data_IF_641691095684
#
_entry.id   IF_641691095684
#
_cell.length_a   1.000
_cell.length_b   1.000
_cell.length_c   1.000
_cell.angle_alpha   90.00
_cell.angle_beta   90.00
_cell.angle_gamma   90.00
#
_symmetry.space_group_name_H-M   'P 1'
#
loop_
_entity.id
_entity.type
_entity.pdbx_description
1 polymer ?
#
# COMPACT_ATOMS: atom_id res chain seq x y z
N UNK A 1 1.21 16.71 15.98
CA UNK A 1 0.91 17.41 14.99
C UNK A 1 0.71 15.99 13.53
N UNK A 2 0.11 15.88 12.83
CA UNK A 2 0.09 14.41 11.72
C UNK A 2 0.13 15.42 10.62
N UNK A 3 0.82 14.45 9.58
CA UNK A 3 1.05 15.34 8.13
C UNK A 3 0.96 13.92 7.42
N UNK A 4 0.65 14.30 5.69
CA UNK A 4 0.63 13.19 4.85
C UNK A 4 1.40 13.58 3.91
N UNK A 5 1.98 12.66 3.31
CA UNK A 5 2.95 13.21 2.69
C UNK A 5 3.01 11.84 1.37
N UNK A 6 3.04 12.33 -0.02
CA UNK A 6 3.22 11.18 -1.24
C UNK A 6 4.63 10.90 -1.43
N UNK A 7 5.36 11.65 -0.79
CA UNK A 7 7.06 11.63 -1.13
C UNK A 7 7.72 11.73 0.11
N UNK A 8 9.28 11.43 -0.12
CA UNK A 8 9.94 11.44 1.19
C UNK A 8 10.89 13.24 1.21
N UNK A 9 10.46 14.07 -0.04
CA UNK A 9 11.16 14.83 -0.03
C UNK A 9 10.30 15.80 0.30
N UNK A 10 8.97 15.83 0.37
CA UNK A 10 7.62 17.17 1.07
C UNK A 10 8.16 16.94 2.64
N UNK A 11 9.12 16.34 3.43
CA UNK A 11 9.47 15.86 4.51
C UNK A 11 9.98 17.22 5.23
N UNK A 12 9.46 18.18 6.18
CA UNK A 12 10.51 19.36 6.45
C UNK A 12 10.87 19.38 7.60
N UNK A 13 12.42 19.55 7.85
CA UNK A 13 13.11 19.55 8.64
C UNK A 13 12.53 20.28 10.38
N UNK A 14 11.94 21.54 9.71
CA UNK A 14 11.33 21.96 11.32
C UNK A 14 10.12 21.53 12.19
N UNK A 15 9.42 19.88 10.95
CA UNK A 15 8.72 19.04 11.67
C UNK A 15 8.79 18.45 13.02
N UNK A 16 10.35 18.51 12.84
CA UNK A 16 11.09 17.44 14.02
C UNK A 16 12.33 17.91 14.93
N UNK A 17 11.99 19.88 14.59
CA UNK A 17 12.49 20.47 15.88
C UNK A 17 11.98 20.23 17.40
N UNK A 18 12.16 19.92 18.02
CA UNK A 18 12.28 19.73 19.92
C UNK A 18 12.07 18.25 19.68
N UNK A 19 11.27 16.99 18.78
CA UNK A 19 10.72 16.42 18.53
C UNK A 19 11.81 15.04 19.07
N UNK A 20 11.38 14.14 20.19
CA UNK A 20 12.26 13.11 20.56
C UNK A 20 11.88 11.95 20.29
N UNK A 21 10.48 11.80 19.65
CA UNK A 21 9.60 10.65 19.04
C UNK A 21 8.74 10.86 17.33
N UNK A 22 9.16 10.20 16.46
CA UNK A 22 7.88 10.34 15.38
C UNK A 22 7.26 8.98 15.43
N UNK A 23 5.84 8.98 15.05
CA UNK A 23 5.24 8.02 14.46
C UNK A 23 5.22 7.50 13.02
N UNK A 24 5.40 6.93 12.21
CA UNK A 24 5.33 6.50 10.69
C UNK A 24 4.49 5.42 10.52
N UNK A 25 3.11 5.83 9.67
CA UNK A 25 2.68 4.32 9.43
C UNK A 25 2.20 4.72 7.71
N UNK A 26 1.50 4.03 6.94
CA UNK A 26 1.36 4.24 5.43
C UNK A 26 0.02 3.22 5.45
N UNK A 27 -0.96 4.14 4.27
CA UNK A 27 -2.05 4.07 4.08
C UNK A 27 -1.64 2.34 3.55
N UNK A 28 -2.96 1.68 3.15
CA UNK A 28 -2.87 0.42 2.45
C UNK A 28 -2.77 0.17 1.13
N UNK A 29 -2.54 1.24 0.24
CA UNK A 29 -2.10 1.22 -1.04
C UNK A 29 -0.44 2.14 -1.27
N UNK A 30 0.32 2.06 -0.09
CA UNK A 30 1.71 2.38 -0.21
C UNK A 30 2.45 1.57 -0.29
N UNK A 31 3.13 2.08 -1.62
CA UNK A 31 3.67 0.72 -1.63
C UNK A 31 4.86 0.78 -0.76
N UNK A 32 5.80 -0.73 -0.67
CA UNK A 32 6.65 -0.50 0.48
C UNK A 32 7.90 0.73 0.14
N UNK A 33 8.66 0.63 -0.67
CA UNK A 33 9.32 1.51 -1.36
C UNK A 33 9.57 3.32 -0.94
N UNK A 34 8.24 3.29 -0.70
CA UNK A 34 7.95 4.72 -0.45
C UNK A 34 8.43 4.86 1.18
N UNK A 35 7.22 3.98 1.76
CA UNK A 35 7.56 3.84 3.13
C UNK A 35 9.09 3.93 3.48
N UNK A 36 10.08 2.88 2.73
CA UNK A 36 11.59 2.94 3.08
C UNK A 36 11.88 4.30 2.73
N UNK A 37 11.87 4.97 1.72
CA UNK A 37 12.40 6.43 1.52
C UNK A 37 12.16 7.22 2.22
N UNK A 38 10.64 7.23 2.89
CA UNK A 38 10.26 7.77 4.27
C UNK A 38 11.35 7.80 5.23
N UNK A 39 11.46 6.52 5.73
CA UNK A 39 12.34 5.85 7.09
C UNK A 39 13.86 6.62 6.42
N UNK A 40 14.36 6.63 5.42
CA UNK A 40 15.58 6.88 5.31
C UNK A 40 15.80 8.41 5.30
N UNK A 41 15.00 8.98 4.95
CA UNK A 41 14.75 10.98 4.93
C UNK A 41 14.91 11.12 6.45
N UNK A 42 14.28 10.56 7.04
CA UNK A 42 13.66 10.77 8.57
C UNK A 42 15.16 10.53 9.77
N UNK A 43 15.86 9.42 9.19
CA UNK A 43 17.48 9.09 9.29
C UNK A 43 18.01 9.85 8.95
N UNK A 44 18.01 10.49 7.91
CA UNK A 44 19.05 11.69 7.41
C UNK A 44 18.86 13.02 8.23
N UNK A 45 17.53 13.26 8.48
CA UNK A 45 17.44 14.43 9.11
C UNK A 45 18.24 14.15 10.62
N UNK A 46 18.20 13.40 11.43
CA UNK A 46 18.55 13.30 12.67
C UNK A 46 18.06 12.04 13.38
N UNK A 47 17.32 11.76 12.61
CA UNK A 47 17.07 10.27 13.44
C UNK A 47 17.89 8.72 14.28
N UNK A 48 18.10 8.49 14.90
CA UNK A 48 19.23 7.62 15.42
C UNK A 48 18.54 6.00 15.86
N UNK A 49 17.35 6.34 15.48
CA UNK A 49 16.72 5.00 15.96
C UNK A 49 15.16 4.25 15.06
N UNK A 50 15.45 3.27 14.90
CA UNK A 50 14.27 3.02 13.84
C UNK A 50 13.70 1.47 14.26
N UNK A 51 12.57 1.58 14.78
CA UNK A 51 11.71 0.41 15.61
C UNK A 51 10.06 0.14 15.13
N UNK A 52 10.42 -1.16 14.72
CA UNK A 52 8.95 -1.53 14.40
C UNK A 52 8.09 -2.02 15.17
N UNK A 53 6.94 -1.25 15.63
CA UNK A 53 5.97 -1.48 16.93
C UNK A 53 5.47 -3.05 16.32
N UNK A 54 5.29 -3.61 17.64
CA UNK A 54 4.33 -4.85 17.45
C UNK A 54 2.65 -4.90 16.93
N UNK A 55 2.63 -4.94 15.77
CA UNK A 55 1.22 -5.10 14.83
C UNK A 55 0.53 -6.20 14.85
N UNK A 56 -0.12 -6.33 14.34
CA UNK A 56 -1.50 -7.70 14.29
C UNK A 56 -0.83 -7.99 12.71
N UNK A 57 -0.76 -9.01 12.63
CA UNK A 57 0.35 -9.73 11.65
C UNK A 57 -1.76 -10.03 10.58
N UNK A 58 -1.71 -9.04 9.45
CA UNK A 58 -2.80 -9.63 8.31
C UNK A 58 -2.33 -10.68 7.38
N UNK A 59 -2.69 -12.09 7.65
CA UNK A 59 -2.20 -13.04 6.45
C UNK A 59 -3.66 -13.02 5.25
N UNK A 60 -4.64 -12.17 4.97
CA UNK A 60 -5.45 -12.42 3.85
C UNK A 60 -5.09 -12.21 2.88
N UNK A 61 -5.06 -12.87 2.07
CA UNK A 61 -4.82 -12.40 0.50
C UNK A 61 -6.31 -12.88 -0.19
N UNK A 62 -6.05 -12.22 -1.34
CA UNK A 62 -7.44 -12.31 -2.37
C UNK A 62 -6.95 -12.81 -3.65
N UNK A 63 -7.20 -13.92 -3.49
CA UNK A 63 -6.68 -14.88 -4.48
C UNK A 63 -7.22 -14.40 -6.16
N UNK A 64 -6.70 -14.16 -7.16
CA UNK A 64 -7.26 -13.87 -8.87
C UNK A 64 -8.71 -14.47 -9.07
N UNK A 65 -9.68 -14.47 -9.19
CA UNK A 65 -10.95 -14.98 -9.80
C UNK A 65 -10.35 -16.06 -10.98
N UNK A 66 -10.92 -17.16 -10.83
CA UNK A 66 -10.18 -17.71 -12.14
C UNK A 66 -10.91 -17.85 -13.19
N UNK A 67 -10.14 -17.27 -14.51
CA UNK A 67 -10.55 -16.60 -15.84
C UNK A 67 -10.03 -15.11 -15.31
N UNK A 68 -9.01 -14.44 -14.78
CA UNK A 68 -8.05 -13.72 -14.99
C UNK A 68 -6.67 -13.66 -14.88
N UNK A 69 -6.41 -14.69 -15.84
CA UNK A 69 -4.62 -15.38 -16.09
C UNK A 69 -4.08 -13.97 -16.89
N UNK A 70 -2.91 -13.21 -16.28
CA UNK A 70 -2.89 -11.97 -17.04
C UNK A 70 -1.64 -12.63 -18.07
N UNK A 71 -1.75 -12.87 -19.50
CA UNK A 71 -1.24 -12.91 -20.28
C UNK A 71 -0.14 -11.64 -20.52
N UNK A 72 1.31 -12.32 -20.81
CA UNK A 72 1.84 -11.03 -20.56
C UNK A 72 2.52 -9.68 -21.72
N UNK A 73 1.12 -10.26 -22.75
CA UNK A 73 0.93 -9.20 -24.18
C UNK A 73 -0.07 -9.12 -24.35
N UNK A 74 -0.93 -9.18 -23.80
CA UNK A 74 -2.28 -8.78 -24.43
C UNK A 74 -3.27 -7.72 -23.80
N UNK A 75 -3.30 -7.17 -22.89
CA UNK A 75 -4.51 -6.16 -22.63
C UNK A 75 -5.73 -6.68 -22.12
N UNK A 76 -6.31 -7.63 -21.50
CA UNK A 76 -7.52 -8.17 -21.21
C UNK A 76 -8.66 -8.32 -22.77
N UNK A 77 -8.41 -9.87 -22.54
CA UNK A 77 -9.83 -10.51 -23.16
C UNK A 77 -10.41 -11.26 -22.08
N UNK A 78 -11.75 -10.03 -22.06
CA UNK A 78 -13.21 -10.70 -21.77
C UNK A 78 -14.04 -11.80 -22.62
N UNK A 79 -13.47 -13.04 -22.27
CA UNK A 79 -14.58 -14.08 -22.61
C UNK A 79 -16.02 -13.63 -22.00
N UNK A 80 -16.93 -13.13 -22.57
CA UNK A 80 -18.21 -12.90 -21.80
C UNK A 80 -18.70 -14.40 -21.76
N UNK A 81 -19.17 -14.24 -20.47
CA UNK A 81 -20.40 -16.05 -20.08
C UNK A 81 -21.69 -15.51 -20.61
N UNK A 82 -22.32 -16.50 -21.95
CA UNK A 82 -23.52 -15.91 -22.50
C UNK A 82 -24.64 -16.46 -21.11
N UNK A 83 -25.27 -15.76 -20.73
CA UNK A 83 -26.77 -15.92 -19.58
C UNK A 83 -27.27 -17.23 -19.99
N UNK A 84 -26.93 -18.61 -19.05
CA UNK A 84 -28.03 -19.42 -18.85
C UNK A 84 -29.12 -19.12 -18.37
N UNK A 85 -30.59 -18.83 -19.03
CA UNK A 85 -31.94 -18.82 -18.81
C UNK A 85 -32.03 -20.42 -18.77
N UNK A 86 -32.61 -20.34 -17.44
CA UNK A 86 -33.04 -21.93 -17.25
C UNK A 86 -34.61 -21.84 -17.86
N UNK A 87 -35.29 -22.95 -18.25
CA UNK A 87 -36.59 -22.90 -18.81
C UNK A 87 -37.57 -21.95 -17.77
N UNK A 88 -38.37 -21.09 -18.06
CA UNK A 88 -39.65 -20.76 -17.10
C UNK A 88 -40.60 -21.92 -17.32
N UNK A 89 -41.03 -22.79 -16.28
CA UNK A 89 -42.07 -23.35 -16.30
C UNK A 89 -43.39 -22.84 -16.40
N UNK A 90 -43.94 -23.22 -17.08
CA UNK A 90 -46.04 -22.38 -17.19
C UNK A 90 -46.96 -23.51 -16.35
#
# INVERSE_FOLDING_TARGET
TAYMVDSADELRGEWFDGTARVGLTAGASAPEILVQQVIDRIKALGAVSVRTMSGIEETIKFPLPKGLKIDATTGLTITERTPETGPARH
#
